data_IF_850054162970
#
_entry.id   IF_850054162970
#
_cell.length_a   1.000
_cell.length_b   1.000
_cell.length_c   1.000
_cell.angle_alpha   90.00
_cell.angle_beta   90.00
_cell.angle_gamma   90.00
#
_symmetry.space_group_name_H-M   'P 1'
#
loop_
_entity.id
_entity.type
_entity.pdbx_description
1 polymer ?
#
# COMPACT_ATOMS: atom_id res chain seq x y z
N UNK A 1 5.56 -16.18 -10.33
CA UNK A 1 4.49 -15.80 -9.99
C UNK A 1 5.12 -14.85 -8.66
N UNK A 2 6.11 -13.58 -9.25
CA UNK A 2 6.58 -13.00 -7.55
C UNK A 2 5.00 -12.00 -7.34
N UNK A 3 4.75 -11.74 -6.54
CA UNK A 3 3.74 -10.81 -5.67
C UNK A 3 4.51 -9.29 -5.80
N UNK A 4 4.32 -8.49 -6.62
CA UNK A 4 5.09 -7.10 -6.90
C UNK A 4 4.56 -6.73 -5.21
N UNK A 5 4.71 -6.63 -4.35
CA UNK A 5 4.52 -6.14 -2.96
C UNK A 5 6.43 -5.23 -2.73
N UNK A 6 6.03 -3.94 -2.90
CA UNK A 6 7.13 -3.16 -2.64
C UNK A 6 8.04 -3.57 -1.93
N UNK A 7 9.31 -3.70 -1.54
CA UNK A 7 9.81 -4.35 -0.95
C UNK A 7 9.76 -3.34 0.85
N UNK A 8 9.44 -2.23 0.39
CA UNK A 8 9.59 -0.81 1.87
C UNK A 8 8.39 -1.10 2.22
N UNK A 9 7.31 -0.78 1.53
CA UNK A 9 6.10 -1.27 2.73
C UNK A 9 6.25 -2.68 3.34
N UNK A 10 6.72 -3.53 3.17
CA UNK A 10 7.03 -4.63 3.92
C UNK A 10 8.25 -4.45 5.11
N UNK A 11 9.50 -3.62 4.80
CA UNK A 11 10.04 -3.19 6.04
C UNK A 11 9.49 -2.30 6.82
N UNK A 12 8.56 -1.15 6.39
CA UNK A 12 8.02 -0.42 7.46
C UNK A 12 6.94 -1.18 8.26
N UNK A 13 6.14 -2.56 8.22
CA UNK A 13 5.44 -2.96 8.83
C UNK A 13 6.24 -4.25 9.42
N UNK A 14 7.75 -4.70 9.08
CA UNK A 14 8.33 -5.08 10.05
C UNK A 14 8.56 -4.46 11.21
N UNK A 15 9.29 -2.62 11.01
CA UNK A 15 9.49 -2.22 12.16
C UNK A 15 8.36 -2.05 12.92
N UNK A 16 7.24 -1.60 12.67
CA UNK A 16 5.83 -1.58 13.46
C UNK A 16 5.81 -2.82 14.40
N UNK A 17 5.63 -4.37 13.80
CA UNK A 17 5.28 -5.08 14.52
C UNK A 17 6.57 -5.54 15.43
N UNK A 18 7.90 -4.99 15.10
CA UNK A 18 8.66 -5.24 15.98
C UNK A 18 8.85 -4.18 17.12
N UNK A 19 8.67 -3.14 17.24
CA UNK A 19 8.25 -2.36 17.76
C UNK A 19 7.19 -2.82 19.03
N UNK A 20 6.08 -2.95 17.98
CA UNK A 20 4.98 -3.81 18.93
C UNK A 20 5.10 -4.96 19.87
N UNK A 21 6.09 -5.75 19.61
CA UNK A 21 6.69 -6.83 20.33
C UNK A 21 7.56 -6.15 21.23
N UNK A 22 8.57 -5.09 21.05
CA UNK A 22 9.37 -4.87 22.27
C UNK A 22 8.54 -4.18 23.20
N UNK A 23 7.26 -3.09 23.20
CA UNK A 23 6.41 -2.42 23.64
C UNK A 23 6.25 -3.28 24.62
N UNK A 24 5.41 -4.60 24.38
CA UNK A 24 5.26 -5.95 24.89
C UNK A 24 6.47 -6.14 26.37
N UNK A 25 7.05 -6.74 25.66
CA UNK A 25 8.32 -6.77 26.10
C UNK A 25 8.61 -6.30 27.80
N UNK A 26 8.57 -4.47 27.28
CA UNK A 26 8.98 -3.86 28.01
C UNK A 26 7.79 -3.37 29.33
N UNK A 27 6.89 -3.75 28.45
CA UNK A 27 5.99 -4.05 29.66
C UNK A 27 5.60 -5.05 30.81
N UNK A 28 6.60 -6.17 30.17
CA UNK A 28 6.59 -7.18 31.18
C UNK A 28 8.14 -7.13 31.81
N UNK A 29 8.20 -5.83 32.50
CA UNK A 29 9.68 -5.40 33.09
C UNK A 29 10.73 -6.22 32.52
N UNK A 30 10.68 -6.62 31.53
CA UNK A 30 11.97 -7.19 30.54
C UNK A 30 13.05 -5.44 30.63
N UNK A 31 14.29 -5.87 30.84
CA UNK A 31 15.47 -4.28 30.54
C UNK A 31 15.88 -5.13 29.06
N UNK A 32 15.77 -3.84 28.72
CA UNK A 32 16.36 -3.64 27.09
C UNK A 32 17.72 -3.41 27.33
N UNK A 33 18.46 -4.06 27.13
CA UNK A 33 20.31 -3.93 27.30
C UNK A 33 20.68 -2.97 26.22
N UNK A 34 19.86 -2.79 24.87
CA UNK A 34 20.11 -2.01 23.81
C UNK A 34 19.62 -0.37 23.22
N UNK A 35 19.98 0.16 23.15
CA UNK A 35 19.08 1.25 22.27
C UNK A 35 18.08 0.85 21.13
N UNK A 36 17.03 0.79 21.25
CA UNK A 36 16.70 0.23 19.86
C UNK A 36 16.14 1.66 18.76
N UNK A 37 16.62 0.63 17.52
CA UNK A 37 16.92 1.57 16.41
C UNK A 37 16.06 1.14 15.11
N UNK A 38 16.26 1.72 14.41
CA UNK A 38 15.45 0.58 12.85
C UNK A 38 16.47 -0.31 12.34
N UNK A 39 17.75 0.22 12.75
CA UNK A 39 18.32 -0.44 12.46
C UNK A 39 19.00 -2.13 13.04
N UNK A 40 19.20 -1.51 14.20
CA UNK A 40 18.88 -2.80 15.29
C UNK A 40 17.45 -4.04 15.19
N UNK A 41 16.66 -3.57 14.93
CA UNK A 41 14.80 -3.74 14.78
C UNK A 41 15.36 -4.60 13.57
N UNK A 42 15.60 -4.52 12.23
CA UNK A 42 15.54 -4.98 11.22
C UNK A 42 16.60 -6.18 10.99
N UNK A 43 17.93 -5.71 11.50
CA UNK A 43 19.54 -6.91 11.88
C UNK A 43 18.28 -8.10 12.64
N UNK A 44 17.77 -7.73 13.35
CA UNK A 44 17.25 -8.73 14.39
C UNK A 44 16.51 -9.72 13.99
N UNK A 45 15.59 -9.03 12.84
CA UNK A 45 14.89 -10.20 12.24
C UNK A 45 15.33 -11.12 10.83
N UNK A 46 16.71 -10.42 10.38
CA UNK A 46 17.79 -11.17 9.34
C UNK A 46 17.83 -10.19 8.47
N UNK A 47 17.39 -8.65 8.14
CA UNK A 47 17.33 -7.67 7.19
C UNK A 47 18.42 -6.67 7.11
N UNK A 48 19.36 -6.64 5.67
CA UNK A 48 20.19 -5.83 5.86
C UNK A 48 19.61 -4.19 5.40
N UNK A 49 20.22 -3.52 6.03
CA UNK A 49 19.65 -1.96 5.58
C UNK A 49 20.87 -1.36 5.88
N UNK A 50 20.67 -0.12 4.82
CA UNK A 50 21.88 0.65 4.64
C UNK A 50 21.57 1.90 5.43
N UNK A 51 22.94 2.58 5.90
CA UNK A 51 22.09 3.65 7.42
C UNK A 51 21.32 4.60 6.55
N UNK A 52 21.64 5.29 5.39
CA UNK A 52 20.27 6.00 5.00
C UNK A 52 18.91 5.79 4.49
N UNK A 53 18.94 4.36 4.20
CA UNK A 53 17.73 3.64 4.00
C UNK A 53 17.21 3.23 5.65
N UNK A 54 17.69 3.43 6.45
CA UNK A 54 17.32 3.29 7.81
C UNK A 54 16.65 4.51 8.44
N UNK A 55 17.46 5.71 8.13
CA UNK A 55 16.99 6.97 8.46
C UNK A 55 15.84 7.53 7.53
N UNK A 56 16.00 7.00 6.48
CA UNK A 56 14.47 7.60 5.28
C UNK A 56 13.75 6.80 6.09
N UNK A 57 13.57 5.53 6.51
CA UNK A 57 12.34 5.11 7.03
C UNK A 57 11.92 5.49 8.15
N UNK A 58 12.95 6.05 9.14
CA UNK A 58 12.90 6.30 10.48
C UNK A 58 12.12 8.07 10.05
N UNK A 59 12.33 8.57 8.89
CA UNK A 59 11.82 10.15 8.95
C UNK A 59 10.38 10.16 8.80
N UNK A 60 10.17 8.81 7.95
CA UNK A 60 9.08 8.36 7.33
C UNK A 60 8.28 8.02 8.57
N UNK A 61 7.99 7.25 9.13
CA UNK A 61 7.40 6.69 10.65
C UNK A 61 7.21 8.24 11.50
N UNK A 62 8.15 8.95 11.53
CA UNK A 62 8.20 9.92 12.65
C UNK A 62 7.32 10.88 12.06
N UNK A 63 7.50 11.22 10.59
CA UNK A 63 6.54 12.45 10.36
C UNK A 63 4.92 11.64 9.96
N UNK A 64 4.53 10.46 9.94
CA UNK A 64 2.95 9.96 9.95
C UNK A 64 2.96 9.76 11.56
N UNK A 65 3.29 9.93 12.21
CA UNK A 65 3.66 10.13 13.52
C UNK A 65 3.32 8.68 14.43
N UNK A 66 3.59 7.65 13.49
CA UNK A 66 3.77 6.16 14.11
C UNK A 66 4.69 5.66 14.70
N UNK A 67 5.61 6.46 14.58
CA UNK A 67 6.95 6.41 15.93
C UNK A 67 7.28 7.97 16.95
N UNK A 68 7.72 7.68 17.83
CA UNK A 68 8.29 8.87 18.69
C UNK A 68 9.45 8.50 19.35
N UNK A 69 10.48 9.44 19.48
CA UNK A 69 11.83 9.35 20.09
C UNK A 69 11.39 9.33 21.63
N UNK A 70 12.30 8.44 22.72
CA UNK A 70 11.99 7.75 23.78
C UNK A 70 13.80 7.96 24.65
N UNK A 71 14.04 7.67 25.27
CA UNK A 71 15.27 7.50 26.28
C UNK A 71 16.04 6.28 25.52
N UNK A 72 15.25 5.30 25.12
CA UNK A 72 15.80 4.10 25.15
C UNK A 72 15.80 3.87 23.36
N UNK A 73 15.59 4.78 22.65
CA UNK A 73 15.58 4.73 21.75
C UNK A 73 14.36 4.98 20.72
N UNK A 74 13.40 4.24 19.69
CA UNK A 74 12.30 4.05 18.87
C UNK A 74 11.17 3.47 19.65
N UNK A 75 10.16 4.21 19.87
CA UNK A 75 8.66 3.49 20.77
C UNK A 75 7.83 3.74 19.43
N UNK A 76 6.66 2.86 19.58
CA UNK A 76 5.62 2.86 18.33
C UNK A 76 4.82 3.88 19.46
N UNK A 77 3.89 4.67 18.60
CA UNK A 77 2.36 5.51 19.27
C UNK A 77 1.14 4.91 19.43
N UNK A 78 0.06 5.52 20.21
CA UNK A 78 -1.05 4.84 19.92
C UNK A 78 -1.81 4.72 18.42
N UNK A 79 -1.37 5.65 17.51
CA UNK A 79 -1.94 5.73 16.25
C UNK A 79 -1.41 4.92 15.32
N UNK A 80 0.37 4.79 15.26
CA UNK A 80 1.16 3.93 14.94
C UNK A 80 0.51 2.33 15.28
N UNK A 81 -0.01 2.01 16.64
CA UNK A 81 -0.03 0.57 16.66
C UNK A 81 -2.10 0.28 15.90
N UNK A 82 -2.69 1.31 16.08
CA UNK A 82 -3.88 1.37 15.24
C UNK A 82 -4.17 1.28 13.98
N UNK A 83 -2.76 2.15 12.81
CA UNK A 83 -2.48 2.09 12.62
C UNK A 83 -2.25 0.08 11.39
N UNK A 84 -1.78 -0.44 12.31
CA UNK A 84 -1.31 -1.44 12.25
C UNK A 84 -1.98 -2.30 12.67
N UNK A 85 -2.57 -2.58 13.26
CA UNK A 85 -3.53 -3.37 14.04
C UNK A 85 -5.24 -3.48 13.80
N UNK A 86 -5.62 -2.39 13.18
CA UNK A 86 -7.12 -1.58 12.62
C UNK A 86 -6.97 -1.56 10.98
N UNK A 87 -6.16 -0.81 10.63
CA UNK A 87 -5.85 -0.61 9.23
C UNK A 87 -5.31 -1.04 8.30
N UNK A 88 -4.39 -2.41 9.07
CA UNK A 88 -3.78 -3.56 8.20
C UNK A 88 -2.65 -3.08 7.91
N UNK A 89 -1.91 -2.14 8.08
CA UNK A 89 -0.69 -1.27 7.92
C UNK A 89 -0.12 -0.99 6.53
N UNK A 90 1.01 -1.09 5.90
CA UNK A 90 1.68 -0.23 4.80
C UNK A 90 1.26 -1.53 4.04
N UNK A 91 1.44 -2.80 3.94
CA UNK A 91 1.19 -3.57 3.21
C UNK A 91 -0.58 -3.26 2.50
N UNK A 92 -1.49 -3.71 3.77
CA UNK A 92 -2.96 -3.44 3.54
C UNK A 92 -3.24 -1.89 2.38
N UNK A 93 -2.41 -0.66 2.86
CA UNK A 93 -2.73 0.26 2.01
C UNK A 93 -1.86 0.26 0.89
N UNK A 94 -1.71 -0.69 0.33
CA UNK A 94 -0.24 -0.46 -1.08
C UNK A 94 -1.65 -1.45 -1.53
N UNK A 95 -2.45 -2.64 -1.23
CA UNK A 95 -2.85 -3.08 -1.95
C UNK A 95 -4.33 -2.69 -2.39
N UNK A 96 -4.54 -1.71 -1.67
CA UNK A 96 -5.72 -1.41 -2.03
C UNK A 96 -5.66 -0.19 -3.03
N UNK A 97 -4.24 0.87 -2.98
CA UNK A 97 -3.86 1.04 -4.19
C UNK A 97 -3.77 0.80 -5.16
N UNK A 98 -3.43 -0.61 -5.18
CA UNK A 98 -3.33 -1.17 -6.47
C UNK A 98 -4.54 -1.42 -7.09
N UNK A 99 -5.32 -1.75 -6.14
CA UNK A 99 -6.81 -2.23 -6.31
C UNK A 99 -7.76 -1.40 -7.07
N UNK A 100 -7.18 0.34 -6.65
CA UNK A 100 -8.07 1.24 -7.27
C UNK A 100 -7.92 1.51 -8.36
N UNK A 101 -6.07 1.71 -8.58
CA UNK A 101 -5.76 1.86 -10.44
C UNK A 101 -6.36 0.62 -11.12
N UNK A 102 -6.32 -0.52 -10.86
CA UNK A 102 -6.59 -1.72 -11.83
C UNK A 102 -8.47 -1.28 -12.07
N UNK A 103 -9.21 -1.01 -10.92
CA UNK A 103 -10.59 -0.54 -11.00
C UNK A 103 -10.97 0.04 -12.13
N UNK A 104 -9.53 1.56 -11.77
CA UNK A 104 -9.71 2.96 -12.82
C UNK A 104 -9.72 2.37 -14.12
N UNK A 105 -7.85 1.42 -13.98
CA UNK A 105 -8.12 1.02 -15.80
C UNK A 105 -9.10 0.00 -16.37
N UNK A 106 -9.79 -0.53 -15.66
CA UNK A 106 -10.86 -1.18 -16.28
C UNK A 106 -12.51 -0.71 -16.50
N UNK A 107 -12.44 0.25 -15.59
CA UNK A 107 -13.47 1.66 -15.73
C UNK A 107 -13.10 2.33 -16.99
N UNK A 108 -11.76 2.64 -17.27
CA UNK A 108 -11.67 3.49 -18.84
C UNK A 108 -11.93 2.57 -20.14
N UNK A 109 -11.49 1.35 -19.69
CA UNK A 109 -11.17 0.31 -20.52
C UNK A 109 -12.89 -0.05 -20.87
N UNK A 110 -13.70 -0.08 -20.12
CA UNK A 110 -15.20 -0.66 -20.24
C UNK A 110 -15.49 0.64 -20.89
N UNK A 111 -15.83 2.13 -20.57
CA UNK A 111 -15.99 3.54 -21.29
C UNK A 111 -15.78 3.67 -22.43
N UNK A 112 -14.54 2.60 -22.75
CA UNK A 112 -13.99 3.12 -24.39
C UNK A 112 -14.47 2.33 -25.28
N UNK A 113 -14.40 0.74 -24.36
CA UNK A 113 -15.42 -0.39 -25.91
C UNK A 113 -17.12 -0.12 -25.55
N UNK A 114 -17.97 0.58 -24.49
CA UNK A 114 -18.97 1.38 -24.76
C UNK A 114 -19.22 2.27 -25.82
N UNK A 115 -18.53 3.15 -26.01
CA UNK A 115 -17.99 4.39 -26.96
C UNK A 115 -18.20 3.65 -28.28
N UNK A 116 -17.18 2.83 -28.52
CA UNK A 116 -16.94 1.71 -29.87
C UNK A 116 -18.53 1.05 -30.60
N UNK A 117 -19.05 0.29 -29.16
CA UNK A 117 -20.42 -0.64 -29.61
C UNK A 117 -21.39 0.58 -30.01
N UNK A 118 -21.43 2.05 -29.16
CA UNK A 118 -22.12 3.30 -29.74
C UNK A 118 -22.30 3.26 -31.27
N UNK A 119 -21.01 3.60 -31.27
CA UNK A 119 -20.38 3.54 -32.90
C UNK A 119 -21.33 2.70 -33.88
N UNK A 120 -21.00 1.63 -33.65
CA UNK A 120 -21.04 -0.01 -34.36
C UNK A 120 -23.06 0.39 -34.36
N UNK A 121 -23.52 0.21 -33.27
CA UNK A 121 -24.95 0.45 -33.37
C UNK A 121 -25.47 1.56 -33.88
N UNK A 122 -24.83 2.50 -34.14
CA UNK A 122 -25.31 4.04 -35.06
C UNK A 122 -25.49 3.53 -36.72
N UNK A 123 -23.83 2.84 -36.81
CA UNK A 123 -24.23 2.40 -38.70
C UNK A 123 -24.20 1.09 -38.88
N UNK A 124 -25.11 0.75 -37.99
CA UNK A 124 -25.73 -0.65 -38.36
C UNK A 124 -27.53 0.07 -38.75
N UNK A 125 -27.92 1.31 -37.78
CA UNK A 125 -28.77 1.62 -37.80
C UNK A 125 -29.58 2.40 -39.43
N UNK A 126 -27.83 3.67 -39.68
CA UNK A 126 -27.89 3.99 -40.64
C UNK A 126 -27.43 2.99 -42.22
N UNK A 127 -27.00 1.97 -41.83
CA UNK A 127 -27.06 1.08 -43.43
C UNK A 127 -28.35 0.21 -43.58
N UNK A 128 -29.53 0.21 -42.46
CA UNK A 128 -30.66 -0.19 -42.52
C UNK A 128 -31.39 0.62 -43.58
N UNK A 129 -31.21 1.71 -42.69
CA UNK A 129 -32.00 2.94 -43.11
C UNK A 129 -32.10 3.13 -45.20
N UNK A 130 -30.52 2.97 -45.63
CA UNK A 130 -30.22 2.82 -47.15
C UNK A 130 -30.78 1.96 -47.63
N UNK A 131 -31.00 0.51 -46.98
CA UNK A 131 -30.85 -0.62 -47.57
C UNK A 131 -32.64 -0.73 -47.48
N UNK A 132 -33.37 -0.15 -47.05
CA UNK A 132 -35.04 0.04 -46.53
C UNK A 132 -34.99 1.19 -48.25
N UNK A 133 -34.58 2.01 -48.24
CA UNK A 133 -35.27 3.51 -48.70
C UNK A 133 -34.62 2.68 -50.51
N UNK A 134 -33.12 1.54 -50.57
CA UNK A 134 -33.14 1.24 -52.21
C UNK A 134 -34.17 -0.05 -52.54
N UNK A 135 -34.55 -0.58 -51.20
CA UNK A 135 -35.64 -1.80 -52.05
C UNK A 135 -36.82 -1.12 -52.07
N UNK A 136 -37.06 -0.20 -51.77
CA UNK A 136 -38.75 0.75 -52.13
C UNK A 136 -38.49 1.35 -53.16
N UNK A 137 -37.27 1.92 -53.52
CA UNK A 137 -37.86 2.53 -54.58
C UNK A 137 -37.64 2.36 -56.09
#
# INVERSE_FOLDING_TARGET
MENGVRPRARKLDLILNSLLTVDSLLLKQRHLKQKVTIQSLLTTIGETIEEWEAEDLKSELLQEGYIREADIGIKITHEGRKFLIWEGGYYHLDYIKHQDKIIRQRTIEKFQRDKFTIWISVIALVISFLTFFLKIG
#
